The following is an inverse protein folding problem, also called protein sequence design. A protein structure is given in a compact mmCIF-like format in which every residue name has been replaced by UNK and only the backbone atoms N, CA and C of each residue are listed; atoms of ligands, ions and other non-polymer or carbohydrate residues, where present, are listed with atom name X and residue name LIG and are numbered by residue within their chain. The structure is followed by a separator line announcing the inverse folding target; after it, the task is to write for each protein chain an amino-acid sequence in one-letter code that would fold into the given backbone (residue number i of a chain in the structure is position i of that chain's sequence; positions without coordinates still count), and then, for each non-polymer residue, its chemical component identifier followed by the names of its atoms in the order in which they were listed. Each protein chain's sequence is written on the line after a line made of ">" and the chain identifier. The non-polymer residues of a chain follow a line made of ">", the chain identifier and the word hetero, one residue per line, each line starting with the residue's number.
data_IF_279896797424
#
_entry.id   IF_279896797424
#
_cell.length_a   1.000
_cell.length_b   1.000
_cell.length_c   1.000
_cell.angle_alpha   90.00
_cell.angle_beta   90.00
_cell.angle_gamma   90.00
#
_symmetry.space_group_name_H-M   'P 1'
#
loop_
_entity.id
_entity.type
_entity.pdbx_description
1 polymer ?
#
# COMPACT_ATOMS: atom_id res chain seq x y z
N UNK A 1 -19.13 -14.09 -3.31
CA UNK A 1 -17.07 -13.58 -3.47
C UNK A 1 -17.08 -13.80 -1.98
N UNK A 2 -15.81 -13.88 -1.80
CA UNK A 2 -15.38 -14.20 -0.12
C UNK A 2 -13.98 -13.45 -0.14
N UNK A 3 -13.65 -13.13 0.38
CA UNK A 3 -12.04 -12.72 0.68
C UNK A 3 -11.04 -14.26 1.20
N UNK A 4 -9.90 -13.73 0.40
CA UNK A 4 -8.80 -14.83 0.92
C UNK A 4 -7.78 -14.55 2.19
N UNK A 5 -7.67 -14.72 2.88
CA UNK A 5 -6.45 -14.50 4.04
C UNK A 5 -5.44 -15.03 4.24
N UNK A 6 -4.66 -15.10 4.15
CA UNK A 6 -3.46 -15.80 4.01
C UNK A 6 -2.35 -15.00 5.28
N UNK A 7 -2.47 -15.52 7.16
CA UNK A 7 -1.48 -15.54 7.57
C UNK A 7 0.10 -15.62 7.37
N UNK A 8 0.13 -16.74 6.67
CA UNK A 8 1.76 -16.81 6.22
C UNK A 8 2.49 -15.78 5.41
N UNK A 9 1.72 -15.30 4.61
CA UNK A 9 2.35 -13.95 3.71
C UNK A 9 1.82 -12.63 3.84
N UNK A 10 0.76 -12.75 5.54
CA UNK A 10 0.27 -11.57 6.19
C UNK A 10 -0.42 -10.73 4.97
N UNK A 11 -1.14 -11.59 4.36
CA UNK A 11 -2.00 -11.09 3.50
C UNK A 11 -3.67 -11.03 3.51
N UNK A 12 -4.16 -9.87 3.24
CA UNK A 12 -5.74 -10.39 2.75
C UNK A 12 -6.35 -9.52 1.25
N UNK A 13 -6.70 -10.37 0.62
CA UNK A 13 -7.41 -10.53 -0.64
C UNK A 13 -8.71 -10.40 -0.80
N UNK A 14 -9.40 -9.23 -0.69
CA UNK A 14 -10.71 -8.93 -1.07
C UNK A 14 -11.23 -8.49 -2.34
N UNK A 15 -12.21 -9.13 -2.69
CA UNK A 15 -13.09 -9.11 -4.05
C UNK A 15 -13.37 -7.75 -5.29
N UNK A 16 -13.05 -6.66 -4.19
CA UNK A 16 -13.17 -5.35 -4.82
C UNK A 16 -11.06 -4.68 -5.30
N UNK A 17 -10.54 -5.59 -4.14
CA UNK A 17 -8.87 -5.32 -4.71
C UNK A 17 -8.74 -5.17 -6.05
N UNK A 18 -9.29 -5.82 -7.16
CA UNK A 18 -8.76 -5.79 -8.23
C UNK A 18 -9.48 -4.65 -9.19
N UNK A 19 -10.68 -4.50 -8.40
CA UNK A 19 -11.04 -2.93 -8.77
C UNK A 19 -10.86 -1.59 -8.57
N UNK A 20 -10.96 -1.61 -7.01
CA UNK A 20 -10.66 -0.41 -6.65
C UNK A 20 -9.87 0.54 -6.52
N UNK A 21 -8.26 0.04 -6.65
CA UNK A 21 -7.00 0.55 -7.27
C UNK A 21 -5.98 -0.46 -7.78
N UNK A 22 -4.82 0.37 -8.04
CA UNK A 22 -3.40 -0.55 -8.87
C UNK A 22 -3.28 -0.73 -7.90
N UNK A 23 -2.19 -2.41 -7.39
CA UNK A 23 -1.55 -2.61 -6.37
C UNK A 23 -0.39 -2.25 -6.20
N UNK A 24 0.20 -1.95 -5.08
CA UNK A 24 1.48 -1.01 -5.16
C UNK A 24 2.60 -1.75 -6.18
N UNK A 25 2.77 -2.72 -6.79
CA UNK A 25 3.33 -3.52 -7.59
C UNK A 25 3.21 -3.09 -8.53
N UNK A 26 1.67 -3.22 -9.48
CA UNK A 26 1.02 -2.21 -10.29
C UNK A 26 1.54 -1.16 -10.47
N UNK A 27 1.34 -0.14 -9.65
CA UNK A 27 1.46 1.34 -9.66
C UNK A 27 3.46 1.48 -9.66
N UNK A 28 4.04 1.18 -8.89
CA UNK A 28 5.53 0.48 -9.46
C UNK A 28 5.83 0.33 -10.36
N UNK A 29 5.08 -0.72 -11.69
CA UNK A 29 5.78 -1.29 -12.53
C UNK A 29 5.46 0.15 -13.58
N UNK A 30 4.30 0.67 -13.60
CA UNK A 30 3.88 1.81 -14.33
C UNK A 30 4.68 3.35 -14.40
N UNK A 31 5.34 3.06 -12.94
CA UNK A 31 6.23 4.78 -12.39
C UNK A 31 7.26 4.62 -12.61
N UNK A 32 7.86 2.58 -12.72
CA UNK A 32 9.36 2.65 -13.50
C UNK A 32 9.27 2.94 -15.15
N UNK A 33 8.57 2.48 -15.44
CA UNK A 33 8.56 2.48 -17.17
C UNK A 33 8.18 4.14 -17.43
N UNK A 34 7.56 5.05 -16.75
CA UNK A 34 7.67 6.60 -16.72
C UNK A 34 8.51 7.24 -16.21
N UNK A 35 9.78 6.58 -15.28
CA UNK A 35 10.83 7.14 -15.26
C UNK A 35 12.01 6.67 -16.21
N UNK A 36 11.64 5.25 -16.54
CA UNK A 36 12.39 4.87 -17.92
C UNK A 36 12.50 5.23 -19.31
N UNK A 37 11.72 6.14 -19.60
CA UNK A 37 10.70 7.03 -20.80
C UNK A 37 11.18 8.64 -20.88
N UNK A 38 11.00 8.66 -19.19
CA UNK A 38 11.72 10.32 -18.72
C UNK A 38 13.11 10.05 -18.97
N UNK A 39 14.45 9.20 -18.68
CA UNK A 39 15.42 9.07 -18.75
C UNK A 39 15.50 9.58 -20.34
N UNK A 40 15.20 7.94 -21.02
CA UNK A 40 15.05 8.34 -22.84
C UNK A 40 15.08 9.83 -23.45
N UNK A 41 14.04 10.45 -22.96
CA UNK A 41 13.44 11.75 -23.76
C UNK A 41 14.51 12.60 -23.07
N UNK A 42 14.97 12.53 -21.84
CA UNK A 42 16.10 13.28 -20.68
C UNK A 42 17.37 13.18 -21.59
N UNK A 43 17.99 11.99 -22.27
CA UNK A 43 19.35 11.62 -23.00
C UNK A 43 18.71 12.32 -24.48
N UNK A 44 18.18 12.32 -24.74
CA UNK A 44 17.47 13.16 -25.97
C UNK A 44 17.81 14.85 -25.97
N UNK A 45 17.59 15.36 -25.29
CA UNK A 45 17.86 16.90 -24.68
C UNK A 45 19.32 17.13 -24.46
N UNK A 46 20.40 16.13 -24.32
CA UNK A 46 21.70 15.97 -23.43
C UNK A 46 21.25 15.93 -21.84
N UNK A 47 20.36 15.86 -21.08
CA UNK A 47 20.55 15.23 -19.42
C UNK A 47 20.81 14.15 -19.50
N UNK A 48 21.58 13.88 -18.30
CA UNK A 48 21.83 12.41 -18.17
C UNK A 48 21.24 12.44 -16.64
N UNK A 49 19.78 12.23 -16.82
CA UNK A 49 19.05 11.77 -15.75
C UNK A 49 18.69 10.52 -15.11
N UNK A 50 18.79 9.94 -14.06
CA UNK A 50 19.54 8.60 -13.80
C UNK A 50 18.09 7.56 -13.45
N UNK A 51 18.02 6.69 -13.52
CA UNK A 51 17.17 6.17 -13.37
C UNK A 51 17.71 4.56 -12.00
N UNK A 52 16.59 4.85 -11.25
CA UNK A 52 17.00 4.06 -10.31
C UNK A 52 16.67 2.45 -10.59
N UNK A 53 17.45 1.79 -8.96
CA UNK A 53 16.83 -0.11 -9.86
C UNK A 53 15.77 0.08 -9.37
N UNK A 54 14.86 -0.33 -11.01
CA UNK A 54 13.46 -0.92 -10.81
C UNK A 54 13.49 -2.16 -9.84
N UNK A 55 11.64 -2.37 -9.83
CA UNK A 55 11.27 -3.15 -8.98
C UNK A 55 11.04 -2.89 -7.27
N UNK A 56 11.17 -1.78 -7.04
CA UNK A 56 11.29 -1.42 -5.59
C UNK A 56 9.88 -1.67 -4.59
N UNK A 57 8.70 -1.72 -5.55
CA UNK A 57 7.18 -1.80 -5.12
C UNK A 57 7.41 -3.15 -5.08
N UNK A 58 7.49 -4.37 -5.37
CA UNK A 58 7.63 -5.89 -5.81
C UNK A 58 8.20 -6.18 -4.46
N UNK A 59 8.54 -5.54 -3.63
CA UNK A 59 8.73 -5.79 -2.21
C UNK A 59 7.36 -6.22 -1.27
N UNK A 60 7.71 -7.91 -0.85
CA UNK A 60 6.70 -8.49 -0.21
C UNK A 60 5.83 -7.69 0.80
N UNK A 61 6.73 -6.78 1.22
CA UNK A 61 6.42 -6.06 2.80
C UNK A 61 5.10 -4.76 2.16
N UNK A 62 5.38 -4.57 0.74
CA UNK A 62 3.80 -3.81 0.19
C UNK A 62 2.40 -4.28 0.13
N UNK A 63 2.66 -5.62 -0.26
CA UNK A 63 1.35 -6.50 -0.40
C UNK A 63 0.72 -7.27 0.75
N UNK A 64 1.74 -6.85 1.94
CA UNK A 64 0.73 -7.15 3.39
C UNK A 64 -0.26 -6.10 4.01
N UNK A 65 -1.27 -6.59 4.45
CA UNK A 65 -2.72 -6.03 4.65
C UNK A 65 -2.45 -5.69 6.21
N UNK A 66 -1.99 -3.60 6.36
CA UNK A 66 -2.23 -3.24 7.57
C UNK A 66 -3.27 -2.53 8.02
N UNK A 67 -4.63 -2.88 7.33
CA UNK A 67 -5.08 -1.45 7.60
C UNK A 67 -6.45 -1.99 8.76
N UNK A 68 -6.14 -2.92 9.61
CA UNK A 68 -6.38 -3.53 10.80
C UNK A 68 -4.95 -3.81 11.87
N UNK A 69 -4.11 -2.75 11.43
CA UNK A 69 -2.98 -3.31 12.24
C UNK A 69 -2.13 -4.47 12.49
N UNK A 70 -0.90 -4.59 12.94
CA UNK A 70 -0.42 -5.65 12.77
C UNK A 70 -1.23 -7.16 13.21
N UNK A 71 -1.43 -8.11 12.58
CA UNK A 71 -1.94 -9.36 12.96
C UNK A 71 -1.68 -10.85 12.73
N UNK A 72 -0.09 -10.80 12.44
CA UNK A 72 0.74 -12.16 12.04
C UNK A 72 1.89 -11.33 13.23
N UNK A 73 2.62 -12.48 14.13
CA UNK A 73 4.10 -12.18 14.42
C UNK A 73 4.79 -12.02 13.56
N UNK A 74 4.91 -12.08 12.77
CA UNK A 74 6.01 -11.68 11.56
C UNK A 74 5.57 -9.72 11.50
N UNK A 75 4.43 -9.66 11.45
CA UNK A 75 4.11 -8.22 11.01
C UNK A 75 4.26 -7.66 12.68
N UNK A 76 3.87 -8.13 13.70
CA UNK A 76 4.33 -7.22 14.81
C UNK A 76 5.68 -7.44 15.46
N UNK A 77 6.95 -8.76 15.07
CA UNK A 77 7.65 -8.21 15.13
C UNK A 77 8.64 -7.67 14.31
N UNK A 78 8.33 -7.36 13.11
CA UNK A 78 9.04 -6.12 11.95
C UNK A 78 8.16 -4.99 12.03
N UNK A 79 7.64 -4.85 12.13
CA UNK A 79 7.18 -3.53 12.04
C UNK A 79 6.21 -2.69 13.08
N UNK A 80 5.86 -3.79 14.01
CA UNK A 80 4.94 -3.01 15.60
C UNK A 80 3.97 -2.96 15.13
N UNK A 81 3.51 -1.84 15.28
CA UNK A 81 2.15 -1.06 14.26
C UNK A 81 2.73 0.33 13.16
N UNK A 82 3.68 0.12 12.71
CA UNK A 82 4.34 1.01 11.74
C UNK A 82 3.33 0.52 10.31
N UNK A 83 3.80 1.09 9.23
CA UNK A 83 2.76 0.81 8.00
C UNK A 83 4.20 -0.71 7.46
N UNK A 84 3.93 -1.98 6.97
CA UNK A 84 4.67 -2.57 6.36
C UNK A 84 5.41 -1.75 5.38
N UNK A 85 6.92 -2.11 5.81
CA UNK A 85 7.74 -1.78 4.55
C UNK A 85 8.90 -2.17 4.28
N UNK A 86 9.91 -2.06 3.51
CA UNK A 86 11.69 -2.54 3.25
C UNK A 86 12.18 -1.72 4.37
N UNK A 87 13.35 -2.41 4.83
CA UNK A 87 14.00 -1.83 6.32
C UNK A 87 14.64 -0.59 5.73
N UNK A 88 15.29 -0.03 4.22
CA UNK A 88 15.39 1.00 3.73
C UNK A 88 14.07 2.26 4.09
N UNK A 89 12.78 1.48 4.11
CA UNK A 89 11.75 3.21 3.97
C UNK A 89 11.75 2.99 5.95
N UNK A 90 11.85 2.12 6.72
CA UNK A 90 11.91 2.37 7.92
C UNK A 90 12.75 3.02 8.54
N UNK A 91 14.19 3.56 7.81
CA UNK A 91 15.11 4.09 8.15
C UNK A 91 14.82 4.99 7.66
N UNK A 92 14.61 5.35 6.64
CA UNK A 92 14.01 6.48 5.87
C UNK A 92 13.05 7.19 6.59
N UNK A 93 12.03 6.69 6.81
CA UNK A 93 10.98 6.81 7.76
C UNK A 93 11.38 7.49 9.01
N UNK A 94 12.56 7.17 9.45
CA UNK A 94 12.93 7.04 10.78
C UNK A 94 12.06 5.96 12.46
N UNK A 95 11.79 5.11 12.00
CA UNK A 95 10.97 3.94 12.35
C UNK A 95 12.30 3.12 13.26
N UNK A 96 13.27 3.15 12.87
CA UNK A 96 14.46 2.31 13.41
C UNK A 96 15.42 3.56 13.14
N UNK A 97 16.68 3.25 13.60
CA UNK A 97 17.30 3.99 13.99
C UNK A 97 18.62 3.11 12.62
N UNK A 98 19.58 3.83 11.80
CA UNK A 98 20.15 3.27 10.94
C UNK A 98 20.94 2.39 11.54
N UNK A 99 21.34 1.23 10.65
CA UNK A 99 21.64 -0.09 11.53
C UNK A 99 23.13 -0.20 10.73
N UNK A 100 24.48 -0.87 11.72
CA UNK A 100 25.34 -0.29 11.39
C UNK A 100 25.85 -0.82 9.87
N UNK A 101 26.50 -0.26 9.51
CA UNK A 101 27.05 -0.71 8.04
C UNK A 101 25.49 -0.28 6.57
N UNK A 102 24.78 0.12 7.52
CA UNK A 102 23.58 0.98 6.12
C UNK A 102 24.25 1.63 5.44
N UNK A 103 24.36 2.14 4.28
CA UNK A 103 24.70 3.24 3.53
C UNK A 103 23.16 3.72 3.20
N UNK A 104 22.51 4.97 3.90
CA UNK A 104 21.47 5.52 2.98
C UNK A 104 21.98 5.77 1.97
N UNK A 105 21.58 5.32 0.44
CA UNK A 105 21.88 5.29 -0.78
C UNK A 105 21.61 6.88 -0.73
N UNK A 106 22.16 7.72 -1.56
CA UNK A 106 22.19 9.03 -2.02
C UNK A 106 21.19 8.79 -3.23
N UNK A 107 20.20 9.49 -2.72
CA UNK A 107 18.87 9.76 -3.97
C UNK A 107 20.05 10.22 -5.61
N UNK A 108 19.52 9.02 -6.51
CA UNK A 108 20.21 9.54 -7.56
C UNK A 108 20.25 10.83 -7.87
N UNK A 109 19.06 11.43 -7.95
CA UNK A 109 17.78 12.64 -7.94
C UNK A 109 18.94 14.01 -7.12
N UNK A 110 19.54 13.61 -6.21
CA UNK A 110 20.10 14.90 -5.20
C UNK A 110 21.77 14.74 -6.11
N UNK A 111 21.90 15.00 -7.61
CA UNK A 111 22.94 15.40 -7.80
C UNK A 111 22.14 16.48 -8.91
N UNK A 112 21.01 16.44 -9.58
CA UNK A 112 20.37 16.97 -10.36
C UNK A 112 20.23 18.36 -9.81
N UNK A 113 20.12 19.65 -10.71
CA UNK A 113 19.66 21.16 -10.04
C UNK A 113 18.35 20.83 -10.61
N UNK A 114 17.56 22.10 -9.33
CA UNK A 114 15.95 21.76 -9.34
C UNK A 114 15.76 22.42 -10.90
N UNK A 115 16.48 23.18 -11.40
CA UNK A 115 16.26 23.74 -12.94
C UNK A 115 16.75 22.56 -14.26
N UNK A 116 17.43 21.65 -13.87
CA UNK A 116 17.44 20.46 -14.68
C UNK A 116 16.37 19.80 -14.27
N UNK A 117 15.66 19.19 -12.96
CA UNK A 117 14.67 18.24 -13.22
C UNK A 117 13.26 19.42 -13.96
N UNK A 118 13.29 20.59 -13.54
CA UNK A 118 12.25 21.20 -14.15
C UNK A 118 12.35 20.96 -15.29
N UNK A 119 13.49 21.46 -16.00
CA UNK A 119 13.34 21.50 -17.24
C UNK A 119 12.91 20.18 -18.00
N UNK A 120 13.53 18.91 -17.54
CA UNK A 120 12.94 17.32 -17.79
C UNK A 120 11.52 17.04 -17.74
N UNK A 121 10.87 17.77 -16.60
CA UNK A 121 9.23 17.90 -16.20
C UNK A 121 8.70 18.42 -17.44
N UNK A 122 8.86 19.47 -17.54
CA UNK A 122 8.16 20.08 -18.63
C UNK A 122 8.66 19.65 -19.91
N UNK A 123 9.49 19.00 -20.38
CA UNK A 123 9.75 18.94 -21.62
C UNK A 123 9.30 17.25 -21.72
N UNK A 124 9.45 15.97 -21.06
CA UNK A 124 9.72 15.29 -21.03
C UNK A 124 8.34 14.22 -20.68
N UNK A 125 7.73 14.71 -19.53
CA UNK A 125 6.37 14.31 -18.54
C UNK A 125 5.54 13.83 -19.81
N UNK A 126 5.91 14.60 -20.97
CA UNK A 126 4.35 14.72 -21.48
C UNK A 126 4.87 14.46 -22.74
N UNK A 127 6.06 13.36 -23.34
CA UNK A 127 6.74 12.95 -24.60
C UNK A 127 5.69 12.07 -24.69
N UNK A 128 5.86 11.56 -26.30
CA UNK A 128 4.92 10.27 -26.54
C UNK A 128 5.01 8.89 -25.96
N UNK A 129 6.32 8.67 -25.45
CA UNK A 129 6.57 7.37 -24.68
C UNK A 129 6.60 7.77 -23.35
N UNK A 130 6.78 8.58 -22.51
CA UNK A 130 5.83 8.96 -20.95
C UNK A 130 4.59 8.99 -21.03
N UNK A 131 3.73 9.71 -21.86
CA UNK A 131 2.33 9.72 -21.55
C UNK A 131 1.59 8.02 -21.43
N UNK A 132 2.13 7.63 -21.71
CA UNK A 132 0.74 6.23 -21.84
C UNK A 132 0.91 5.65 -20.42
N UNK A 133 2.25 6.05 -19.83
CA UNK A 133 2.63 5.37 -18.28
C UNK A 133 2.20 6.53 -17.27
N UNK A 134 1.79 7.93 -17.34
CA UNK A 134 1.23 8.31 -16.47
C UNK A 134 -0.32 8.04 -15.97
N UNK A 135 -0.03 8.05 -14.67
CA UNK A 135 -1.25 6.97 -13.88
C UNK A 135 -1.92 7.94 -13.58
N UNK A 136 -2.02 9.00 -13.18
CA UNK A 136 -3.33 9.92 -13.55
C UNK A 136 -4.39 9.75 -14.36
N UNK A 137 -3.92 9.42 -15.59
CA UNK A 137 -4.58 9.03 -17.02
C UNK A 137 -5.39 7.81 -16.66
N UNK A 138 -4.63 6.78 -15.97
CA UNK A 138 -5.25 5.74 -15.94
C UNK A 138 -6.27 5.75 -14.82
N UNK A 139 -6.07 6.60 -13.60
CA UNK A 139 -7.44 6.79 -12.47
C UNK A 139 -8.11 7.76 -12.69
N UNK A 140 -8.07 8.19 -14.22
CA UNK A 140 -9.24 9.32 -14.78
C UNK A 140 -10.13 7.86 -15.09
N UNK A 141 -10.05 7.20 -15.92
CA UNK A 141 -10.96 5.92 -16.50
C UNK A 141 -11.34 4.89 -15.43
N UNK A 142 -11.16 5.09 -14.39
CA UNK A 142 -11.32 4.20 -12.80
C UNK A 142 -12.68 4.62 -12.63
N UNK A 143 -14.04 3.85 -12.63
CA UNK A 143 -15.46 4.46 -12.47
C UNK A 143 -15.46 4.74 -10.89
N UNK A 144 -15.90 6.55 -10.85
CA UNK A 144 -16.21 6.61 -9.15
C UNK A 144 -16.73 5.68 -7.85
N UNK A 145 -17.42 4.34 -9.10
CA UNK A 145 -17.81 3.40 -8.04
C UNK A 145 -16.71 2.46 -7.44
N UNK A 146 -15.81 2.62 -7.90
CA UNK A 146 -14.54 1.55 -7.08
C UNK A 146 -14.50 1.77 -6.07
N UNK A 147 -14.10 3.47 -5.97
CA UNK A 147 -13.87 4.22 -4.48
C UNK A 147 -14.71 3.54 -3.34
N UNK A 148 -16.15 3.00 -3.86
CA UNK A 148 -16.85 2.00 -2.83
C UNK A 148 -16.40 0.93 -2.13
N UNK A 149 -15.16 0.53 -2.44
CA UNK A 149 -14.63 -1.29 -2.54
C UNK A 149 -13.71 -0.86 -2.18
N UNK A 150 -13.16 0.33 -1.71
CA UNK A 150 -11.93 0.90 -0.94
C UNK A 150 -11.95 0.55 0.22
N UNK A 151 -11.30 -0.10 1.26
CA UNK A 151 -11.37 -0.65 2.69
C UNK A 151 -11.96 0.46 3.68
N UNK A 152 -11.68 1.59 3.39
CA UNK A 152 -11.62 3.04 4.31
C UNK A 152 -13.28 3.15 4.15
N UNK A 153 -13.82 2.95 2.62
CA UNK A 153 -15.28 2.97 2.66
C UNK A 153 -15.72 2.12 3.08
N UNK A 154 -15.22 0.64 2.95
CA UNK A 154 -15.75 -0.53 3.58
C UNK A 154 -16.28 -0.54 5.22
N UNK A 155 -14.88 -0.09 5.89
CA UNK A 155 -15.31 -0.28 6.94
C UNK A 155 -15.82 0.96 7.70
N UNK A 156 -16.84 1.97 7.16
CA UNK A 156 -17.32 2.75 7.63
C UNK A 156 -18.50 2.18 7.86
N UNK A 157 -19.44 1.02 6.66
CA UNK A 157 -20.18 0.69 6.14
C UNK A 157 -20.42 -0.23 7.24
N UNK A 158 -19.16 -1.37 7.32
CA UNK A 158 -18.93 -2.60 8.51
C UNK A 158 -19.27 -1.67 10.18
N UNK A 159 -19.45 -0.28 10.28
CA UNK A 159 -19.47 0.18 11.45
C UNK A 159 -20.81 0.20 12.17
N UNK A 160 -21.99 -0.18 11.27
CA UNK A 160 -23.65 -0.56 11.66
C UNK A 160 -23.45 -2.16 11.34
N UNK A 161 -22.55 -2.80 10.95
CA UNK A 161 -22.69 -4.52 10.70
C UNK A 161 -22.68 -5.00 11.80
N UNK A 162 -23.48 -6.01 12.53
CA UNK A 162 -23.43 -6.86 13.61
C UNK A 162 -22.75 -7.56 13.96
N UNK A 163 -22.13 -7.90 12.74
CA UNK A 163 -21.05 -9.24 12.75
C UNK A 163 -19.80 -8.23 13.23
N UNK A 164 -19.35 -7.40 12.77
CA UNK A 164 -18.57 -6.40 12.94
C UNK A 164 -18.38 -6.31 13.99
N UNK A 165 -19.06 -5.84 14.49
CA UNK A 165 -19.27 -5.21 16.13
C UNK A 165 -19.45 -6.46 16.93
N UNK A 166 -19.97 -7.96 16.60
CA UNK A 166 -19.52 -8.70 17.65
C UNK A 166 -18.36 -8.85 17.95
N UNK A 167 -17.34 -9.09 16.27
CA UNK A 167 -16.10 -8.97 16.38
C UNK A 167 -15.04 -8.27 17.57
N UNK A 168 -15.37 -6.69 17.34
CA UNK A 168 -15.08 -6.06 17.81
C UNK A 168 -15.15 -6.28 19.77
N UNK A 169 -16.04 -6.48 19.79
CA UNK A 169 -16.34 -7.01 21.51
C UNK A 169 -15.62 -7.76 21.67
N UNK A 170 -15.54 -8.95 20.59
CA UNK A 170 -14.66 -10.17 21.38
C UNK A 170 -13.30 -9.97 21.88
N UNK A 171 -12.75 -9.36 20.27
CA UNK A 171 -11.54 -8.04 20.34
C UNK A 171 -10.98 -7.76 21.33
N UNK A 172 -12.00 -6.68 21.82
CA UNK A 172 -11.85 -5.86 23.11
C UNK A 172 -12.15 -6.70 24.66
N UNK A 173 -12.63 -7.99 24.86
CA UNK A 173 -12.72 -9.09 25.23
C UNK A 173 -11.44 -9.55 25.76
N UNK A 174 -10.87 -9.98 24.35
CA UNK A 174 -9.20 -10.19 24.84
C UNK A 174 -8.67 -10.00 25.27
N UNK A 175 -8.95 -8.28 24.56
CA UNK A 175 -7.64 -7.04 25.07
C UNK A 175 -7.65 -7.06 27.09
N UNK A 176 -8.84 -7.25 27.99
CA UNK A 176 -8.97 -6.67 29.16
C UNK A 176 -8.27 -8.09 29.36
N UNK A 177 -8.37 -9.59 28.99
CA UNK A 177 -7.94 -10.62 29.89
C UNK A 177 -6.15 -10.76 29.66
N UNK A 178 -5.90 -9.64 28.47
CA UNK A 178 -4.12 -9.61 28.17
C UNK A 178 -3.55 -8.63 28.74
N UNK A 179 -4.39 -7.67 29.35
CA UNK A 179 -3.71 -6.35 30.00
C UNK A 179 -3.43 -5.02 29.18
N UNK A 180 -4.41 -5.36 27.88
CA UNK A 180 -4.08 -4.52 26.67
C UNK A 180 -5.39 -2.99 26.96
N UNK A 181 -4.86 -2.18 27.49
CA UNK A 181 -5.78 -0.83 27.61
C UNK A 181 -6.42 -0.51 26.76
N UNK A 182 -7.30 0.21 26.73
CA UNK A 182 -8.02 1.14 25.35
C UNK A 182 -8.53 2.01 26.28
N UNK A 183 -8.25 3.40 25.16
CA UNK A 183 -8.94 4.55 25.46
C UNK A 183 -9.77 5.02 24.41
N UNK A 184 -10.81 5.93 24.83
CA UNK A 184 -11.75 6.54 23.42
C UNK A 184 -11.05 8.18 23.86
N UNK A 185 -10.46 8.28 22.05
CA UNK A 185 -10.11 9.97 21.73
C UNK A 185 -11.15 9.86 20.94
N UNK A 186 -11.22 11.54 21.28
CA UNK A 186 -12.62 12.49 20.24
C UNK A 186 -11.37 13.84 19.18
N UNK A 187 -11.31 13.52 17.96
CA UNK A 187 -10.93 14.49 17.42
C UNK A 187 -12.35 14.87 16.16
N UNK A 188 -12.74 16.03 16.58
CA UNK A 188 -13.62 17.12 16.18
C UNK A 188 -14.71 16.23 16.99
N UNK A 189 -15.30 16.06 15.46
CA UNK A 189 -16.89 15.11 15.64
C UNK A 189 -16.68 13.54 15.69
N UNK A 190 -15.44 13.06 15.15
CA UNK A 190 -15.39 11.47 15.37
C UNK A 190 -14.79 11.28 17.01
N UNK A 191 -15.02 9.76 17.05
CA UNK A 191 -15.05 9.30 18.23
C UNK A 191 -14.37 8.06 17.82
N UNK A 192 -13.36 7.78 18.22
CA UNK A 192 -12.42 6.12 17.85
C UNK A 192 -11.70 5.98 19.16
N UNK A 193 -11.98 4.37 19.23
CA UNK A 193 -11.29 3.57 20.28
C UNK A 193 -9.34 3.46 19.82
N UNK A 194 -8.39 3.14 20.54
CA UNK A 194 -7.32 3.45 20.53
C UNK A 194 -6.52 2.18 21.18
N UNK A 195 -5.49 1.62 21.44
CA UNK A 195 -4.94 1.09 22.05
C UNK A 195 -3.75 1.78 23.15
N UNK A 196 -4.05 1.87 24.39
CA UNK A 196 -3.27 2.67 24.88
C UNK A 196 -1.52 2.61 24.72
N UNK A 197 -0.58 3.59 24.35
CA UNK A 197 0.45 3.43 24.13
C UNK A 197 1.37 2.62 22.91
N UNK A 198 0.62 3.01 21.90
CA UNK A 198 0.90 2.75 20.65
C UNK A 198 1.57 3.69 20.30
N UNK A 199 3.02 3.50 19.13
CA UNK A 199 3.34 4.65 18.67
C UNK A 199 3.46 4.38 17.34
N UNK A 200 2.84 4.75 16.27
CA UNK A 200 2.86 4.43 14.85
C UNK A 200 4.12 5.05 14.07
N UNK A 201 5.10 5.60 15.27
CA UNK A 201 6.05 6.25 14.00
C UNK A 201 7.38 5.34 15.01
N UNK A 202 7.04 4.53 15.24
CA UNK A 202 8.05 3.64 16.30
C UNK A 202 8.65 2.05 16.06
N UNK A 203 10.16 1.88 15.95
CA UNK A 203 9.96 0.07 15.61
C UNK A 203 10.89 -0.33 16.95
N UNK A 204 10.52 -0.47 17.92
CA UNK A 204 10.87 -1.12 19.43
C UNK A 204 10.47 -2.04 20.60
N UNK A 205 10.88 -2.84 21.35
CA UNK A 205 10.89 -3.50 22.24
C UNK A 205 9.32 -3.62 22.78
N UNK A 206 9.67 -2.51 23.18
CA UNK A 206 8.21 -1.99 23.62
C UNK A 206 6.94 -2.15 22.70
N UNK A 207 7.15 -1.55 21.67
CA UNK A 207 6.17 -1.53 20.58
C UNK A 207 5.74 -2.81 19.96
N UNK A 208 6.96 -4.07 19.87
CA UNK A 208 6.81 -5.17 19.43
C UNK A 208 5.88 -5.44 20.32
N UNK A 209 6.37 -5.73 21.68
CA UNK A 209 5.85 -6.40 22.57
C UNK A 209 4.20 -6.49 22.69
N UNK A 210 4.02 -4.73 22.29
CA UNK A 210 2.55 -4.91 22.68
C UNK A 210 2.11 -4.93 21.41
N UNK A 211 2.32 -5.02 20.58
CA UNK A 211 2.04 -5.65 18.76
C UNK A 211 1.55 -7.35 19.07
N UNK A 212 2.53 -7.77 19.77
CA UNK A 212 2.66 -9.04 19.99
C UNK A 212 0.89 -9.28 20.68
N UNK A 213 0.79 -9.18 21.65
CA UNK A 213 -0.40 -9.48 22.42
C UNK A 213 -1.47 -8.76 21.44
N UNK A 214 -1.27 -8.14 20.79
CA UNK A 214 -2.88 -7.14 20.32
C UNK A 214 -2.91 -8.75 18.71
N UNK A 215 -1.80 -8.80 18.34
CA UNK A 215 -1.65 -9.88 17.11
C UNK A 215 -2.42 -11.71 18.05
N UNK A 216 -1.61 -11.90 18.93
CA UNK A 216 -2.52 -12.82 20.36
C UNK A 216 -3.77 -12.88 19.98
N UNK A 217 -4.76 -11.89 20.63
CA UNK A 217 -5.87 -11.19 20.28
C UNK A 217 -7.01 -11.65 19.24
N UNK A 218 -6.50 -10.66 18.23
CA UNK A 218 -6.79 -10.60 16.70
C UNK A 218 -6.68 -12.62 16.31
N UNK A 219 -5.90 -13.33 16.61
CA UNK A 219 -5.32 -14.76 16.28
C UNK A 219 -6.39 -15.18 16.85
N UNK A 220 -6.68 -15.00 18.34
CA UNK A 220 -7.31 -16.11 19.45
C UNK A 220 -9.06 -15.97 19.04
N UNK A 221 -9.40 -14.57 18.41
CA UNK A 221 -10.57 -14.44 18.13
C UNK A 221 -11.22 -14.31 16.80
N UNK A 222 -9.64 -15.29 15.91
CA UNK A 222 -10.30 -14.83 14.09
C UNK A 222 -10.50 -13.35 13.87
N UNK A 223 -10.26 -12.36 14.42
CA UNK A 223 -10.85 -11.09 13.95
C UNK A 223 -10.65 -10.58 12.81
N UNK A 224 -9.22 -10.76 11.74
CA UNK A 224 -8.70 -10.05 10.35
C UNK A 224 -10.12 -10.76 9.76
N UNK A 225 -10.09 -12.47 9.59
CA UNK A 225 -10.49 -12.84 8.90
C UNK A 225 -12.37 -13.07 8.83
N UNK A 226 -12.63 -12.82 10.05
CA UNK A 226 -14.28 -12.21 10.07
C UNK A 226 -14.56 -11.18 10.26
N UNK A 227 -13.44 -10.14 10.54
CA UNK A 227 -13.81 -7.92 9.15
C UNK A 227 -13.52 -8.78 7.85
N UNK A 228 -13.18 -9.55 7.52
CA UNK A 228 -12.59 -9.77 5.73
C UNK A 228 -13.68 -10.22 5.16
N UNK A 229 -14.64 -11.33 5.66
CA UNK A 229 -15.28 -11.85 5.18
C UNK A 229 -16.71 -11.06 4.69
N UNK A 230 -16.63 -10.35 5.94
CA UNK A 230 -17.64 -9.53 6.16
C UNK A 230 -17.92 -7.90 5.34
N UNK A 231 -16.28 -7.57 4.74
CA UNK A 231 -16.00 -6.46 4.19
C UNK A 231 -16.72 -7.10 2.68
N UNK A 232 -15.95 -8.43 2.28
CA UNK A 232 -16.21 -9.48 0.95
C UNK A 232 -17.59 -9.39 0.79
N UNK A 233 -18.49 -9.39 1.53
CA UNK A 233 -19.52 -9.33 1.48
C UNK A 233 -20.81 -7.89 1.16
N UNK A 234 -19.93 -7.11 1.46
CA UNK A 234 -20.76 -5.27 1.36
C UNK A 234 -20.09 -5.07 0.29
N UNK A 235 -18.76 -5.68 -0.27
CA UNK A 235 -18.43 -5.06 -1.98
C UNK A 235 -19.00 -5.71 -3.14
N UNK A 236 -19.30 -7.44 -2.63
CA UNK A 236 -20.02 -8.20 -3.39
C UNK A 236 -21.15 -7.89 -4.55
N UNK A 237 -22.20 -6.89 -4.01
CA UNK A 237 -23.29 -6.20 -4.55
C UNK A 237 -23.26 -5.09 -5.20
N UNK A 238 -22.14 -4.21 -5.23
CA UNK A 238 -20.97 -3.19 -5.93
C UNK A 238 -20.51 -3.92 -6.63
N UNK A 239 -19.75 -4.50 -6.83
CA UNK A 239 -18.88 -5.13 -7.99
C UNK A 239 -20.06 -6.40 -8.85
N UNK A 240 -21.02 -6.61 -8.20
CA UNK A 240 -21.84 -6.99 -9.63
C UNK A 240 -22.54 -5.90 -10.20
N UNK A 241 -23.59 -5.05 -9.61
CA UNK A 241 -23.96 -3.73 -10.35
C UNK A 241 -22.82 -2.65 -11.09
N UNK A 242 -21.46 -2.98 -11.16
CA UNK A 242 -20.57 -2.39 -11.98
C UNK A 242 -19.38 -3.39 -13.06
N UNK A 243 -19.91 -4.63 -12.84
CA UNK A 243 -18.63 -5.57 -13.62
C UNK A 243 -18.47 -5.57 -14.38
N UNK A 244 -19.57 -4.45 -15.59
CA UNK A 244 -18.94 -4.16 -17.01
C UNK A 244 -17.82 -2.61 -16.94
N UNK A 245 -18.04 -1.88 -16.11
CA UNK A 245 -17.24 -0.85 -15.91
C UNK A 245 -15.64 -1.21 -15.21
N UNK A 246 -15.97 -2.27 -14.19
CA UNK A 246 -14.51 -2.00 -13.39
C UNK A 246 -13.95 -3.23 -14.25
N UNK A 247 -14.70 -4.07 -15.32
CA UNK A 247 -13.83 -5.36 -16.60
C UNK A 247 -13.33 -4.15 -17.10
N UNK A 248 -13.79 -3.64 -17.72
CA UNK A 248 -12.97 -2.14 -18.86
C UNK A 248 -11.99 -1.66 -18.41
N UNK A 249 -12.23 -1.40 -17.08
CA UNK A 249 -10.82 -0.50 -16.56
C UNK A 249 -9.52 -1.68 -16.34
N UNK A 250 -10.10 -2.46 -15.72
CA UNK A 250 -9.01 -3.80 -15.15
C UNK A 250 -8.21 -3.85 -17.19
N UNK A 251 -8.96 -4.40 -17.84
CA UNK A 251 -8.55 -4.55 -18.88
C UNK A 251 -7.09 -3.24 -19.91
N UNK A 252 -7.57 -2.08 -19.37
CA UNK A 252 -6.78 -1.15 -19.91
C UNK A 252 -5.76 -1.15 -18.58
N UNK A 253 -5.36 -1.67 -17.40
CA UNK A 253 -4.85 -1.71 -16.07
C UNK A 253 -3.36 -2.24 -17.01
N UNK A 254 -4.58 -3.99 -17.29
CA UNK A 254 -3.31 -4.91 -17.94
C UNK A 254 -2.55 -4.99 -18.84
N UNK A 255 -3.54 -3.65 -20.16
CA UNK A 255 -2.77 -3.31 -21.30
C UNK A 255 -1.84 -2.44 -20.90
N UNK A 256 -1.83 -1.58 -20.45
CA UNK A 256 -0.06 -0.78 -20.01
C UNK A 256 0.69 -1.38 -18.62
N UNK A 257 0.39 -2.13 -18.09
CA UNK A 257 1.39 -2.55 -17.28
C UNK A 257 2.16 -3.93 -18.40
N UNK A 258 1.58 -4.00 -19.19
CA UNK A 258 2.74 -5.21 -20.57
C UNK A 258 3.14 -4.39 -20.96
N UNK A 259 2.54 -2.90 -21.44
CA UNK A 259 3.54 -1.94 -22.47
C UNK A 259 4.33 -1.47 -21.67
N UNK A 260 4.28 -1.53 -20.18
CA UNK A 260 5.28 -0.90 -19.42
C UNK A 260 6.43 -1.92 -19.27
N UNK A 261 6.37 -2.82 -19.00
CA UNK A 261 7.50 -4.20 -18.65
C UNK A 261 7.90 -4.02 -20.53
N UNK A 262 7.29 -4.07 -21.20
CA UNK A 262 8.00 -4.29 -22.90
C UNK A 262 8.77 -2.94 -22.61
N UNK A 263 8.43 -1.87 -22.53
CA UNK A 263 9.15 -0.18 -22.57
C UNK A 263 10.71 -0.66 -21.68
N UNK A 264 10.12 -0.99 -20.48
CA UNK A 264 11.39 -1.06 -19.09
C UNK A 264 12.60 -2.29 -19.85
N UNK A 265 12.16 -3.43 -20.68
CA UNK A 265 12.92 -4.07 -21.25
C UNK A 265 13.57 -3.57 -22.50
N UNK A 266 12.84 -2.95 -23.06
CA UNK A 266 13.70 -2.83 -24.19
C UNK A 266 14.81 -1.10 -24.14
N UNK A 267 14.73 -0.87 -22.74
CA UNK A 267 15.28 0.07 -22.27
C UNK A 267 16.41 -0.02 -21.40
N UNK A 268 16.92 -0.90 -20.92
CA UNK A 268 17.88 -1.11 -19.79
C UNK A 268 18.88 -0.88 -20.04
N UNK A 269 19.37 -0.32 -21.34
CA UNK A 269 20.34 0.69 -21.03
C UNK A 269 20.56 2.15 -20.24
N UNK A 270 19.15 2.57 -19.93
CA UNK A 270 19.41 4.12 -19.06
C UNK A 270 19.35 3.59 -17.49
N UNK A 271 18.98 2.17 -16.93
CA UNK A 271 19.10 1.94 -15.97
C UNK A 271 20.18 1.86 -15.44
N UNK A 272 20.49 2.28 -14.17
CA UNK A 272 21.72 2.29 -13.13
C UNK A 272 22.02 0.53 -12.98
N UNK A 273 23.16 -0.09 -12.63
CA UNK A 273 23.26 -1.12 -12.82
C UNK A 273 23.57 -1.42 -11.12
#
# INVERSE_FOLDING_TARGET
>A
MKAKVNPKESTVELPGDRFSRLTDSEEGRIGDAFVVARAVCARSIGIDYPVPRLGIADAREYAMFSELGPWTEEMANRFAYTRPGTIADQVYNGYIPMPSGFSKKTDPFDKLSLETLNTVTTKCDNSKDAKPFNQQELYKLRSPAAQELDFDAILKKLANNSNYKKALEDLKQCYQEVGIRLEEKKDGKNTYTEIVGVDYRKINEKQITLALKDVQCKTKVDFVNRVAQEAAKLQAPIIKKNIKEFTAWRAKVDENIKKAEEYIAAHQDVVLK
#
